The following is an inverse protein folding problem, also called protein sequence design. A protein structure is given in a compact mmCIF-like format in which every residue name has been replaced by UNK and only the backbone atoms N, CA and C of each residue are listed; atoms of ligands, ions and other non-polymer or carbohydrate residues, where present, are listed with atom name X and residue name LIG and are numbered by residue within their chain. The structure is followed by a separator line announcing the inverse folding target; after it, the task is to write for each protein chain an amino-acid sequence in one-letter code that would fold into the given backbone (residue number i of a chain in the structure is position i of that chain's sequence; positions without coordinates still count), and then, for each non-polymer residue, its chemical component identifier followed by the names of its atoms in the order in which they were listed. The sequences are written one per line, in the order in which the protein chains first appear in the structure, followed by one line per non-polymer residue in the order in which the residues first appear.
data_IF_047477360259
#
_entry.id   IF_047477360259
#
_cell.length_a   1.000
_cell.length_b   1.000
_cell.length_c   1.000
_cell.angle_alpha   90.00
_cell.angle_beta   90.00
_cell.angle_gamma   90.00
#
_symmetry.space_group_name_H-M   'P 1'
#
loop_
_entity.id
_entity.type
_entity.pdbx_description
1 polymer ?
#
# COMPACT_ATOMS: atom_id res chain seq x y z
N UNK A 1 -17.01 39.33 4.32
CA UNK A 1 -18.56 38.24 3.64
C UNK A 1 -17.56 37.89 2.60
N UNK A 2 -16.80 36.57 2.64
CA UNK A 2 -16.49 35.68 0.89
C UNK A 2 -15.77 34.47 1.80
N UNK A 3 -17.15 32.99 2.31
CA UNK A 3 -16.27 32.28 2.11
C UNK A 3 -16.60 31.64 0.89
N UNK A 4 -15.32 31.11 0.56
CA UNK A 4 -15.21 30.32 -0.89
C UNK A 4 -15.02 28.59 -0.88
N UNK A 5 -16.19 28.08 -0.53
CA UNK A 5 -16.45 26.58 -1.06
C UNK A 5 -15.18 25.63 -0.25
N UNK A 6 -15.87 25.36 0.74
CA UNK A 6 -15.63 24.12 1.28
C UNK A 6 -15.82 22.45 0.26
N UNK A 7 -15.87 22.06 -0.60
CA UNK A 7 -15.99 21.19 -0.91
C UNK A 7 -15.83 19.84 0.06
N UNK A 8 -17.06 19.75 0.57
CA UNK A 8 -17.32 17.96 1.20
C UNK A 8 -17.89 17.43 0.26
N UNK A 9 -16.63 16.59 -0.45
CA UNK A 9 -17.16 15.16 -0.97
C UNK A 9 -17.12 14.15 -0.03
N UNK A 10 -18.09 13.53 0.07
CA UNK A 10 -18.61 12.07 0.60
C UNK A 10 -17.80 11.09 -0.02
N UNK A 11 -17.04 10.61 0.18
CA UNK A 11 -16.59 9.45 -0.39
C UNK A 11 -14.92 9.19 0.60
N UNK A 12 -14.75 8.29 1.20
CA UNK A 12 -13.52 7.90 1.89
C UNK A 12 -12.28 7.64 0.83
N UNK A 13 -12.29 7.99 -0.22
CA UNK A 13 -11.18 7.64 -1.63
C UNK A 13 -10.03 8.01 0.03
N UNK A 14 -9.36 6.49 0.73
CA UNK A 14 -8.36 6.20 0.46
C UNK A 14 -7.29 7.06 -0.26
N UNK A 15 -6.27 7.61 0.56
CA UNK A 15 -5.08 8.31 0.29
C UNK A 15 -4.48 7.72 -1.05
N UNK A 16 -4.73 7.74 -2.31
CA UNK A 16 -4.14 7.15 -3.44
C UNK A 16 -2.79 7.12 -3.12
N UNK A 17 -1.90 7.85 -2.78
CA UNK A 17 -0.58 7.60 -2.60
C UNK A 17 -0.26 6.21 -1.38
N UNK A 18 -0.90 6.11 -0.20
CA UNK A 18 -0.79 5.12 0.62
C UNK A 18 -1.26 3.81 -0.54
N UNK A 19 -2.27 3.85 -0.92
CA UNK A 19 -2.63 2.33 -1.96
C UNK A 19 -1.72 1.85 -2.66
N UNK A 20 -1.25 3.15 -3.48
CA UNK A 20 -0.14 2.64 -4.17
C UNK A 20 1.62 2.27 -3.45
N UNK A 21 1.91 2.66 -2.53
CA UNK A 21 2.68 2.45 -1.35
C UNK A 21 2.30 1.09 -1.23
N UNK A 22 1.43 0.70 -0.41
CA UNK A 22 0.81 -0.77 -0.32
C UNK A 22 1.21 -1.33 -1.48
N UNK A 23 0.18 -0.89 -2.23
CA UNK A 23 0.72 -2.15 -3.48
C UNK A 23 2.20 -2.49 -4.23
N UNK A 24 3.34 -1.69 -3.98
CA UNK A 24 4.40 -1.61 -4.50
C UNK A 24 5.29 -2.44 -3.56
N UNK A 25 4.87 -2.55 -2.12
CA UNK A 25 4.94 -3.21 -1.01
C UNK A 25 5.19 -4.89 -1.08
N UNK A 26 3.50 -4.98 -1.28
CA UNK A 26 3.24 -6.34 -1.95
C UNK A 26 3.80 -6.84 -3.04
N UNK A 27 3.92 -5.83 -4.13
CA UNK A 27 4.58 -6.63 -5.03
C UNK A 27 6.04 -7.06 -5.03
N UNK A 28 6.81 -6.29 -4.23
CA UNK A 28 7.77 -6.39 -3.33
C UNK A 28 8.29 -7.98 -2.82
N UNK A 29 7.24 -8.10 -1.92
CA UNK A 29 7.20 -9.48 -0.88
C UNK A 29 7.07 -10.42 -1.97
N UNK A 30 5.71 -10.41 -2.93
CA UNK A 30 5.63 -11.31 -3.61
C UNK A 30 6.36 -11.61 -4.92
N UNK A 31 7.14 -11.25 -5.18
CA UNK A 31 8.09 -10.83 -6.26
C UNK A 31 7.44 -11.06 -7.88
N UNK A 32 6.57 -9.90 -7.68
CA UNK A 32 6.02 -9.58 -8.59
C UNK A 32 6.71 -8.46 -9.61
N UNK A 33 7.70 -8.68 -10.54
CA UNK A 33 8.36 -7.56 -11.07
C UNK A 33 7.54 -6.85 -12.30
N UNK A 34 6.04 -7.04 -12.76
CA UNK A 34 5.59 -6.49 -12.93
C UNK A 34 4.75 -5.29 -12.43
N UNK A 35 4.09 -5.66 -11.19
CA UNK A 35 3.62 -4.98 -10.29
C UNK A 35 4.42 -4.15 -9.58
N UNK A 36 5.93 -4.35 -9.70
CA UNK A 36 6.92 -3.32 -8.90
C UNK A 36 7.07 -2.47 -9.49
N UNK A 37 7.34 -2.80 -11.27
CA UNK A 37 7.66 -1.87 -12.30
C UNK A 37 6.34 -0.31 -12.37
N UNK A 38 5.21 -1.62 -12.37
CA UNK A 38 3.86 -0.11 -12.51
C UNK A 38 3.63 0.15 -11.00
N UNK A 39 3.68 0.07 -9.98
CA UNK A 39 3.45 0.43 -9.01
C UNK A 39 4.78 1.41 -8.69
N UNK A 40 5.65 1.76 -8.76
CA UNK A 40 6.84 2.54 -8.62
C UNK A 40 6.77 3.22 -9.08
N UNK A 41 6.17 3.27 -10.62
CA UNK A 41 5.99 4.55 -11.90
C UNK A 41 4.95 5.25 -11.33
N UNK A 42 4.17 4.49 -10.57
CA UNK A 42 2.51 5.45 -10.05
C UNK A 42 3.30 6.35 -9.24
N UNK A 43 3.96 5.71 -8.08
CA UNK A 43 4.41 6.72 -7.05
C UNK A 43 4.96 7.62 -7.63
N UNK A 44 6.34 7.45 -8.08
CA UNK A 44 7.18 8.49 -8.99
C UNK A 44 6.39 9.35 -9.62
N UNK A 45 5.10 9.00 -10.40
CA UNK A 45 4.51 9.95 -11.19
C UNK A 45 3.53 11.24 -10.19
N UNK A 46 3.09 10.86 -8.91
CA UNK A 46 2.58 11.03 -8.13
C UNK A 46 3.29 12.05 -6.72
N UNK A 47 4.60 11.55 -7.26
CA UNK A 47 5.95 12.83 -6.62
C UNK A 47 6.21 11.75 -5.14
N UNK A 48 6.47 10.72 -5.37
CA UNK A 48 7.34 10.37 -4.31
C UNK A 48 8.23 10.00 -4.57
N UNK A 49 9.50 10.82 -3.51
CA UNK A 49 11.15 10.76 -3.28
C UNK A 49 11.48 9.16 -3.58
N UNK A 50 12.55 9.22 -4.46
CA UNK A 50 13.31 7.76 -4.80
C UNK A 50 13.81 7.36 -3.86
N UNK A 51 13.96 8.00 -2.51
CA UNK A 51 14.73 7.50 -1.72
C UNK A 51 13.85 6.85 -0.97
N UNK A 52 12.46 7.38 -0.65
CA UNK A 52 11.61 6.24 -0.53
C UNK A 52 11.14 4.87 -0.82
N UNK A 53 10.85 5.54 -2.18
CA UNK A 53 10.69 3.97 -3.22
C UNK A 53 11.84 3.06 -2.85
N UNK A 54 13.20 3.47 -2.86
CA UNK A 54 14.30 2.72 -2.70
C UNK A 54 14.35 1.88 -0.93
N UNK A 55 13.82 2.95 -0.01
CA UNK A 55 13.85 2.65 1.50
C UNK A 55 12.40 2.09 1.74
N UNK A 56 11.70 1.68 1.01
CA UNK A 56 10.45 0.89 1.45
C UNK A 56 10.72 -0.36 1.50
N UNK A 57 11.29 -1.59 0.90
CA UNK A 57 12.11 -2.23 1.22
C UNK A 57 12.25 -2.78 2.45
N UNK A 58 12.92 -1.85 3.20
CA UNK A 58 13.42 -1.95 5.20
C UNK A 58 12.48 -0.68 5.72
N UNK A 59 11.78 -0.81 5.30
CA UNK A 59 10.50 0.46 5.66
C UNK A 59 10.57 0.63 7.60
N UNK A 60 10.49 -0.55 8.00
CA UNK A 60 10.88 -0.65 9.52
C UNK A 60 12.04 -0.45 9.81
N UNK A 61 13.11 0.06 9.38
CA UNK A 61 14.09 0.19 9.69
C UNK A 61 14.34 1.74 9.61
N UNK A 62 13.92 2.47 9.16
CA UNK A 62 14.21 3.52 9.10
C UNK A 62 13.07 4.90 8.81
N UNK A 63 13.06 6.10 9.12
CA UNK A 63 12.39 7.02 10.21
C UNK A 63 11.89 7.62 8.90
N UNK A 64 11.90 7.38 7.58
CA UNK A 64 11.11 8.08 6.54
C UNK A 64 9.49 8.31 6.38
N UNK A 65 9.11 6.86 6.93
CA UNK A 65 7.66 6.30 6.92
C UNK A 65 6.99 6.90 8.55
N UNK A 66 5.79 7.78 7.93
CA UNK A 66 4.80 7.98 9.43
C UNK A 66 4.12 6.71 10.00
N UNK A 67 3.61 6.94 11.26
CA UNK A 67 3.02 5.96 11.85
C UNK A 67 2.22 5.37 11.22
N UNK A 68 1.11 6.29 10.60
CA UNK A 68 0.07 5.78 9.76
C UNK A 68 0.19 4.83 8.86
N UNK A 69 1.67 5.12 7.97
CA UNK A 69 2.31 4.45 7.18
C UNK A 69 2.67 3.07 7.45
N UNK A 70 3.13 2.95 8.77
CA UNK A 70 3.99 2.28 8.95
C UNK A 70 2.99 1.25 9.50
N UNK A 71 1.66 1.68 10.36
CA UNK A 71 0.49 0.68 11.04
C UNK A 71 -0.31 0.11 9.11
N UNK A 72 -0.33 0.50 8.36
CA UNK A 72 -0.87 -0.02 6.75
C UNK A 72 0.46 -1.16 6.63
N UNK A 73 1.64 -0.74 6.08
CA UNK A 73 2.26 -1.88 5.98
C UNK A 73 2.72 -2.81 6.59
N UNK A 74 2.47 -2.82 8.27
CA UNK A 74 2.54 -4.11 8.64
C UNK A 74 1.34 -4.85 8.22
N UNK A 75 0.01 -4.39 8.41
CA UNK A 75 -1.26 -5.10 7.44
C UNK A 75 -0.67 -5.90 6.14
N UNK A 76 -0.08 -5.02 5.38
CA UNK A 76 0.02 -5.34 4.38
C UNK A 76 0.75 -6.40 4.38
N UNK A 77 2.19 -6.88 4.86
CA UNK A 77 3.05 -7.43 5.07
C UNK A 77 2.43 -8.98 5.66
N UNK A 78 1.74 -8.89 7.13
CA UNK A 78 1.20 -9.88 7.85
C UNK A 78 0.01 -10.67 6.51
N UNK A 79 -0.95 -10.28 5.70
CA UNK A 79 -1.42 -10.10 4.68
C UNK A 79 -1.23 -10.40 3.52
N UNK A 80 0.35 -10.43 2.88
CA UNK A 80 0.77 -10.43 2.01
C UNK A 80 0.82 -11.98 1.69
N UNK A 81 1.18 -12.67 0.30
CA UNK A 81 0.67 -13.83 0.14
C UNK A 81 1.26 -14.99 0.12
N UNK A 82 2.79 -14.66 0.67
CA UNK A 82 4.03 -14.98 1.05
C UNK A 82 4.08 -15.22 2.65
N UNK A 83 3.58 -14.50 3.70
CA UNK A 83 3.85 -14.50 5.01
C UNK A 83 3.13 -15.04 5.40
N UNK A 84 1.57 -15.13 4.55
CA UNK A 84 0.06 -15.54 5.17
C UNK A 84 -0.07 -15.77 7.12
N UNK A 85 -0.26 -14.60 7.54
CA UNK A 85 -0.04 -14.39 8.96
C UNK A 85 -1.62 -14.02 8.86
N UNK A 86 -2.09 -14.44 10.18
CA UNK A 86 -3.52 -14.02 11.05
C UNK A 86 -2.73 -12.28 11.42
N UNK A 87 -3.15 -11.27 10.84
CA UNK A 87 -3.20 -9.98 11.50
C UNK A 87 -2.89 -9.48 13.28
N UNK A 88 -2.04 -9.69 13.70
CA UNK A 88 -1.89 -9.33 15.15
C UNK A 88 -2.83 -8.47 15.72
N UNK A 89 -3.44 -8.79 16.92
CA UNK A 89 -3.64 -7.52 17.85
C UNK A 89 -3.08 -6.37 18.06
N UNK A 90 -1.75 -6.10 18.09
CA UNK A 90 -0.97 -4.81 17.73
C UNK A 90 -1.05 -4.54 16.72
N UNK A 91 -1.41 -5.19 15.47
CA UNK A 91 -1.14 -4.63 13.85
C UNK A 91 -2.68 -3.87 13.67
N UNK A 92 -3.76 -4.56 14.33
CA UNK A 92 -5.12 -4.70 14.54
C UNK A 92 -5.20 -2.79 15.07
N UNK A 93 -4.78 -2.70 16.67
CA UNK A 93 -5.23 -1.94 17.37
C UNK A 93 -4.23 -0.52 16.51
N UNK A 94 -2.83 -0.87 16.16
CA UNK A 94 -2.14 0.18 15.67
C UNK A 94 -3.10 1.23 14.51
N UNK A 95 -3.33 0.41 13.81
CA UNK A 95 -4.50 1.14 12.63
C UNK A 95 -5.82 1.83 12.69
N UNK A 96 -6.28 1.67 13.95
CA UNK A 96 -7.39 2.25 15.19
C UNK A 96 -6.75 3.81 15.53
N UNK A 97 -5.87 3.57 15.43
CA UNK A 97 -5.27 5.20 15.84
C UNK A 97 -5.41 5.96 14.96
N UNK A 98 -5.85 5.88 13.54
CA UNK A 98 -5.37 6.38 12.11
C UNK A 98 -6.69 6.20 11.10
N UNK A 99 -7.35 5.07 11.50
CA UNK A 99 -8.47 4.63 10.38
C UNK A 99 -9.93 4.32 11.65
N UNK A 100 -11.25 4.73 10.91
CA UNK A 100 -12.03 3.67 11.23
C UNK A 100 -12.26 2.08 11.18
N UNK A 101 -12.85 1.29 11.64
CA UNK A 101 -12.99 0.05 11.21
C UNK A 101 -13.52 -0.11 9.78
N UNK A 102 -14.58 0.73 9.36
CA UNK A 102 -14.83 0.46 7.69
C UNK A 102 -14.39 1.28 7.06
N UNK A 103 -12.97 1.78 7.38
CA UNK A 103 -11.95 1.97 6.32
C UNK A 103 -10.82 0.76 6.62
N UNK A 104 -10.55 -0.01 7.73
CA UNK A 104 -9.99 -0.67 7.54
C UNK A 104 -10.32 -1.83 7.13
N UNK A 105 -11.96 -1.91 6.73
CA UNK A 105 -12.20 -2.89 5.67
C UNK A 105 -11.75 -2.86 4.08
N UNK A 106 -11.66 -1.56 4.11
CA UNK A 106 -11.53 -0.90 2.69
C UNK A 106 -9.68 -1.65 2.08
N UNK A 107 -9.06 -1.53 3.43
CA UNK A 107 -7.61 -1.51 3.44
C UNK A 107 -7.18 -2.71 2.84
N UNK A 108 -8.23 -3.76 3.64
CA UNK A 108 -8.25 -5.13 3.71
C UNK A 108 -8.32 -5.80 2.26
N UNK A 109 -9.46 -5.35 1.97
CA UNK A 109 -9.81 -5.20 0.86
C UNK A 109 -9.06 -4.78 -0.76
N UNK A 110 -8.06 -3.80 -0.34
CA UNK A 110 -7.29 -2.93 -0.98
C UNK A 110 -6.00 -4.30 -1.12
N UNK A 111 -5.45 -4.67 -0.19
CA UNK A 111 -4.46 -5.66 0.12
C UNK A 111 -4.86 -6.57 -0.58
N UNK A 112 -5.82 -7.69 -0.38
CA UNK A 112 -6.02 -8.63 -1.17
C UNK A 112 -6.52 -8.23 -2.69
N UNK A 113 -6.87 -7.13 -3.26
CA UNK A 113 -7.00 -6.84 -4.61
C UNK A 113 -5.16 -7.35 -5.38
N UNK A 114 -4.31 -6.62 -4.33
CA UNK A 114 -3.04 -6.40 -5.02
C UNK A 114 -2.33 -7.96 -4.85
N UNK A 115 -3.15 -8.34 -4.03
CA UNK A 115 -2.41 -10.07 -3.19
C UNK A 115 -2.93 -10.74 -4.78
N UNK A 116 -4.07 -10.70 -5.04
CA UNK A 116 -4.58 -11.19 -6.27
C UNK A 116 -4.10 -11.46 -7.61
N UNK A 117 -3.93 -9.87 -7.73
CA UNK A 117 -3.28 -9.46 -8.86
C UNK A 117 -2.06 -9.58 -9.47
N UNK A 118 -0.81 -10.05 -8.11
CA UNK A 118 0.26 -10.62 -8.41
C UNK A 118 0.09 -12.02 -9.00
N UNK A 119 -0.98 -12.70 -8.30
CA UNK A 119 -0.84 -14.14 -8.72
C UNK A 119 -1.71 -13.90 -10.24
N UNK A 120 -2.46 -13.26 -10.68
CA UNK A 120 -2.77 -12.95 -12.00
C UNK A 120 -1.27 -12.50 -12.69
N UNK A 121 -0.87 -11.95 -12.33
CA UNK A 121 0.50 -11.27 -13.49
C UNK A 121 1.30 -12.58 -13.64
N UNK A 122 1.62 -13.22 -12.49
CA UNK A 122 2.28 -14.45 -12.54
C UNK A 122 2.32 -15.87 -13.79
N UNK A 123 0.58 -16.15 -13.64
CA UNK A 123 0.00 -16.58 -13.95
C UNK A 123 0.35 -16.84 -15.82
N UNK A 124 -0.15 -15.15 -15.85
CA UNK A 124 -0.54 -15.29 -17.73
C UNK A 124 1.46 -14.43 -18.66
N UNK A 125 2.57 -15.17 -17.35
CA UNK A 125 3.52 -14.44 -17.34
C UNK A 125 4.07 -12.98 -17.97
N UNK A 126 2.91 -12.05 -17.29
CA UNK A 126 3.60 -10.57 -17.51
C UNK A 126 5.08 -10.72 -16.83
N UNK A 127 5.74 -10.09 -17.45
CA UNK A 127 7.28 -9.51 -16.85
C UNK A 127 6.78 -7.61 -17.13
N UNK A 128 7.99 -7.59 -16.06
CA UNK A 128 8.21 -5.76 -16.31
C UNK A 128 9.14 -5.39 -18.08
N UNK A 129 8.76 -4.59 -18.37
CA UNK A 129 9.43 -4.22 -19.47
C UNK A 129 11.02 -3.59 -19.93
N UNK A 130 11.81 -4.57 -18.92
CA UNK A 130 12.99 -4.83 -18.76
C UNK A 130 13.67 -5.76 -19.47
N UNK A 131 14.44 -5.22 -20.23
CA UNK A 131 14.51 -5.87 -21.77
C UNK A 131 13.57 -5.99 -23.14
#
# INVERSE_FOLDING_TARGET
MNMKHKKNVGRSLMDVHLLELISLRIGQINDCAYCIQMHHDELSHIGESNVRLTLLYVWDKVPHFSQKERAVLSLAEELSAKNKKTPTKETFNALLLYFKEAEIHRLTVAINKINTWTWFMKTFGYSSKIF
#
